data_IF_827691862321
#
_entry.id   IF_827691862321
#
_cell.length_a   1.000
_cell.length_b   1.000
_cell.length_c   1.000
_cell.angle_alpha   90.00
_cell.angle_beta   90.00
_cell.angle_gamma   90.00
#
_symmetry.space_group_name_H-M   'P 1'
#
loop_
_entity.id
_entity.type
_entity.pdbx_description
1 polymer ?
#
# COMPACT_ATOMS: atom_id res chain seq x y z
N UNK A 1 6.31 -3.17 -12.83
CA UNK A 1 5.44 -2.38 -11.31
C UNK A 1 6.92 -2.14 -10.48
N UNK A 2 6.66 -1.18 -9.82
CA UNK A 2 7.39 -0.74 -8.50
C UNK A 2 6.63 -0.77 -7.21
N UNK A 3 7.88 -1.85 -6.22
CA UNK A 3 7.28 -2.47 -5.47
C UNK A 3 8.55 -2.74 -4.31
N UNK A 4 7.94 -2.71 -2.73
CA UNK A 4 8.66 -2.61 -1.85
C UNK A 4 9.62 -3.92 -1.74
N UNK A 5 9.82 -5.06 -2.66
CA UNK A 5 10.67 -6.09 -2.68
C UNK A 5 10.84 -5.81 -4.25
N UNK A 6 12.41 -6.70 -4.58
CA UNK A 6 13.24 -7.04 -5.48
C UNK A 6 12.12 -7.69 -6.90
N UNK A 7 12.00 -7.86 -8.56
CA UNK A 7 11.78 -8.31 -8.72
C UNK A 7 11.66 -10.12 -8.69
N UNK A 8 12.95 -10.20 -8.72
CA UNK A 8 13.13 -11.92 -8.10
C UNK A 8 12.46 -12.01 -7.47
N UNK A 9 11.81 -11.43 -5.80
CA UNK A 9 11.23 -12.19 -5.21
C UNK A 9 9.20 -11.33 -5.60
N UNK A 10 9.65 -11.17 -6.26
CA UNK A 10 7.89 -10.82 -6.57
C UNK A 10 7.27 -12.07 -7.46
N UNK A 11 8.55 -13.04 -8.15
CA UNK A 11 8.30 -14.22 -8.73
C UNK A 11 8.46 -15.19 -7.74
N UNK A 12 8.99 -15.03 -7.21
CA UNK A 12 9.29 -16.31 -6.42
C UNK A 12 8.52 -16.68 -4.62
N UNK A 13 8.21 -17.60 -4.67
CA UNK A 13 7.45 -18.18 -3.43
C UNK A 13 8.78 -17.43 -2.13
N UNK A 14 9.93 -17.31 -2.38
CA UNK A 14 11.43 -17.05 -1.26
C UNK A 14 11.78 -15.86 -1.64
N UNK A 15 12.20 -15.30 -0.25
CA UNK A 15 12.79 -14.11 -0.31
C UNK A 15 14.60 -14.18 -0.47
N UNK A 16 14.66 -13.18 -1.27
CA UNK A 16 16.29 -13.49 -1.28
C UNK A 16 17.08 -12.23 -0.16
N UNK A 17 18.27 -13.36 0.08
CA UNK A 17 19.56 -12.76 1.52
C UNK A 17 18.80 -11.00 1.76
N UNK A 18 18.77 -9.59 0.47
CA UNK A 18 18.56 -8.60 0.72
C UNK A 18 16.86 -7.84 1.05
N UNK A 19 15.99 -8.94 0.51
CA UNK A 19 14.41 -8.57 1.21
C UNK A 19 14.87 -9.07 2.82
N UNK A 20 15.07 -10.42 2.76
CA UNK A 20 14.53 -10.90 4.36
C UNK A 20 15.39 -9.91 5.11
N UNK A 21 16.64 -9.79 4.80
CA UNK A 21 16.87 -8.60 5.57
C UNK A 21 16.37 -7.28 5.72
N UNK A 22 15.56 -6.71 5.07
CA UNK A 22 14.79 -5.76 4.93
C UNK A 22 13.33 -5.94 6.00
N UNK A 23 13.18 -7.29 5.78
CA UNK A 23 11.62 -7.73 6.27
C UNK A 23 12.44 -7.67 8.33
N UNK A 24 13.42 -8.39 8.29
CA UNK A 24 14.12 -8.48 9.43
C UNK A 24 14.57 -7.23 10.25
N UNK A 25 15.18 -6.27 9.79
CA UNK A 25 15.14 -4.71 9.97
C UNK A 25 13.84 -3.82 10.07
N UNK A 26 12.52 -4.21 9.59
CA UNK A 26 11.24 -3.99 9.74
C UNK A 26 11.00 -2.87 8.89
N UNK A 27 11.89 -2.96 7.38
CA UNK A 27 11.87 -1.74 6.36
C UNK A 27 10.62 -1.73 5.35
N UNK A 28 10.39 -3.39 5.25
CA UNK A 28 9.66 -3.79 4.71
C UNK A 28 8.12 -4.50 6.01
N UNK A 29 7.28 -5.18 5.54
CA UNK A 29 6.43 -6.16 6.85
C UNK A 29 6.01 -7.24 5.51
N UNK A 30 5.32 -7.97 6.40
CA UNK A 30 4.48 -9.37 5.12
C UNK A 30 3.80 -8.96 4.80
N UNK A 31 2.88 -7.74 5.25
CA UNK A 31 1.89 -7.31 4.23
C UNK A 31 2.15 -6.81 2.68
N UNK A 32 3.35 -6.05 2.66
CA UNK A 32 4.09 -5.63 1.62
C UNK A 32 4.87 -6.70 0.69
N UNK A 33 4.68 -7.83 1.45
CA UNK A 33 5.41 -9.10 0.88
C UNK A 33 3.86 -9.72 -0.02
N UNK A 34 3.29 -9.91 0.74
CA UNK A 34 1.81 -10.48 0.19
C UNK A 34 1.00 -10.24 -0.50
N UNK A 35 0.68 -8.53 -0.34
CA UNK A 35 0.50 -7.95 -1.35
C UNK A 35 0.55 -7.01 -2.66
N UNK A 36 2.59 -7.02 -2.48
CA UNK A 36 3.37 -6.87 -4.17
C UNK A 36 3.09 -8.42 -4.59
N UNK A 37 3.15 -9.79 -4.08
CA UNK A 37 3.11 -10.73 -5.32
C UNK A 37 1.66 -10.53 -5.46
N UNK A 38 0.58 -10.18 -4.77
CA UNK A 38 -0.87 -10.55 -5.37
C UNK A 38 -0.80 -9.56 -6.67
N UNK A 39 -0.57 -8.40 -6.50
CA UNK A 39 -0.54 -7.68 -7.50
C UNK A 39 0.27 -7.86 -8.56
N UNK A 40 1.53 -8.23 -8.64
CA UNK A 40 2.55 -8.78 -9.58
C UNK A 40 1.34 -10.08 -10.42
N UNK A 41 1.17 -10.69 -9.51
CA UNK A 41 0.41 -12.05 -9.93
C UNK A 41 -1.00 -11.71 -11.20
N UNK A 42 -1.66 -10.82 -10.30
CA UNK A 42 -2.74 -9.91 -11.31
C UNK A 42 -2.08 -8.88 -12.42
N UNK A 43 -1.02 -8.61 -12.69
CA UNK A 43 -0.40 -7.78 -13.49
C UNK A 43 0.07 -8.17 -15.04
N UNK A 44 0.03 -9.90 -14.54
CA UNK A 44 0.19 -10.75 -16.21
C UNK A 44 -0.78 -10.92 -16.59
N UNK A 45 -2.08 -10.66 -16.01
CA UNK A 45 -3.42 -10.15 -16.74
C UNK A 45 -3.26 -8.97 -17.04
N UNK A 46 -3.43 -8.19 -16.21
CA UNK A 46 -3.97 -6.66 -16.22
C UNK A 46 -2.38 -5.88 -16.32
N UNK A 47 -2.49 -5.70 -18.15
CA UNK A 47 -1.06 -4.72 -18.35
C UNK A 47 -0.87 -3.48 -17.42
N UNK A 48 -1.78 -2.61 -17.22
CA UNK A 48 -2.25 -1.38 -16.83
C UNK A 48 -1.20 -1.16 -14.93
N UNK A 49 -1.39 -2.39 -14.42
CA UNK A 49 -0.95 -2.84 -13.06
C UNK A 49 0.71 -2.66 -13.21
N UNK A 50 0.83 -3.01 -14.50
CA UNK A 50 2.65 -2.76 -14.22
C UNK A 50 3.29 -1.05 -14.58
N UNK A 51 1.86 -0.75 -14.49
CA UNK A 51 2.82 1.34 -14.27
C UNK A 51 2.38 1.34 -12.99
N UNK A 52 1.73 0.57 -11.74
CA UNK A 52 1.97 1.11 -10.61
C UNK A 52 3.03 1.23 -9.84
N UNK A 53 3.25 1.89 -8.68
CA UNK A 53 4.55 2.29 -7.71
C UNK A 53 3.52 1.76 -6.82
N UNK A 54 3.96 0.50 -6.01
CA UNK A 54 3.12 0.89 -4.41
C UNK A 54 4.55 0.48 -3.62
N UNK A 55 4.52 1.64 -2.10
CA UNK A 55 5.54 2.25 -1.23
C UNK A 55 5.39 1.89 0.15
N UNK A 56 4.55 1.71 0.57
CA UNK A 56 3.94 0.89 1.32
C UNK A 56 2.83 0.00 1.92
N UNK A 57 2.96 -1.00 2.82
CA UNK A 57 1.11 -1.54 2.97
C UNK A 57 1.03 -1.73 4.40
N UNK A 58 0.24 -1.06 5.26
CA UNK A 58 -0.24 -1.06 6.33
C UNK A 58 -1.31 -2.06 6.82
N UNK A 59 -1.49 -3.17 7.38
CA UNK A 59 -2.19 -4.35 7.90
C UNK A 59 -2.87 -3.34 9.23
N UNK A 60 -4.09 -3.29 9.50
CA UNK A 60 -4.64 -3.10 10.50
C UNK A 60 -5.82 -4.37 10.89
N UNK A 61 -6.07 -4.00 11.65
CA UNK A 61 -7.62 -5.56 12.09
C UNK A 61 -8.70 -5.78 11.42
N UNK A 62 -9.10 -4.48 10.53
CA UNK A 62 -10.52 -5.33 9.38
C UNK A 62 -9.92 -4.10 8.61
N UNK A 63 -8.57 -3.42 8.03
CA UNK A 63 -8.76 -2.44 7.23
C UNK A 63 -7.45 -2.74 6.65
N UNK A 64 -6.79 -2.65 5.71
CA UNK A 64 -5.70 -2.85 4.55
C UNK A 64 -5.51 -1.59 3.94
N UNK A 65 -4.56 -0.57 4.41
CA UNK A 65 -4.10 0.81 3.48
C UNK A 65 -3.08 0.59 2.56
N UNK A 66 -3.16 0.66 1.27
CA UNK A 66 -1.82 0.54 0.67
C UNK A 66 -1.66 2.22 -0.02
N UNK A 67 -0.66 2.35 0.66
CA UNK A 67 0.63 3.61 -0.25
C UNK A 67 0.83 3.16 -1.25
N UNK A 68 0.57 4.15 -2.28
CA UNK A 68 1.28 3.73 -3.69
C UNK A 68 1.46 5.03 -4.19
N UNK A 69 2.33 5.17 -5.42
CA UNK A 69 3.63 6.52 -5.93
C UNK A 69 1.90 7.13 -6.86
N UNK A 70 2.46 8.20 -6.74
CA UNK A 70 1.02 9.23 -7.28
C UNK A 70 0.67 9.05 -8.92
N UNK A 71 -0.46 8.57 -9.39
CA UNK A 71 -0.64 8.29 -10.65
C UNK A 71 -1.35 7.03 -10.53
N UNK A 72 -0.60 6.12 -9.17
CA UNK A 72 -1.01 5.23 -9.47
C UNK A 72 -2.45 4.19 -8.54
N UNK A 73 -2.80 4.96 -7.51
CA UNK A 73 -4.56 4.84 -7.38
C UNK A 73 -4.96 4.36 -8.26
N UNK A 74 -5.50 4.87 -9.43
CA UNK A 74 -6.34 4.75 -10.39
C UNK A 74 -6.16 3.20 -10.94
N UNK A 75 -4.77 3.08 -10.96
CA UNK A 75 -4.13 1.47 -11.54
C UNK A 75 -4.50 0.56 -10.63
N UNK A 76 -4.24 0.42 -9.62
CA UNK A 76 -4.31 -0.17 -8.59
C UNK A 76 -6.00 -0.11 -8.12
N UNK A 77 -6.78 0.40 -8.21
CA UNK A 77 -8.38 0.34 -8.12
C UNK A 77 -8.27 -0.04 -9.43
N UNK A 78 -8.31 -0.53 -10.66
CA UNK A 78 -8.70 -1.09 -11.80
C UNK A 78 -9.86 -0.57 -11.93
N UNK A 79 -10.06 -0.83 -13.48
CA UNK A 79 -11.65 -0.71 -14.28
C UNK A 79 -12.94 -1.32 -13.49
N UNK A 80 -13.69 -0.47 -13.10
CA UNK A 80 -14.56 -0.75 -12.00
C UNK A 80 -14.78 -1.53 -10.89
N UNK A 81 -13.66 -0.81 -10.32
CA UNK A 81 -12.69 -1.49 -9.38
C UNK A 81 -12.85 -2.98 -8.79
N UNK A 82 -11.99 -3.36 -10.05
CA UNK A 82 -11.88 -4.95 -10.29
C UNK A 82 -10.90 -5.29 -9.65
N UNK A 83 -9.58 -4.66 -9.69
CA UNK A 83 -8.50 -5.07 -8.69
C UNK A 83 -8.60 -4.60 -7.49
N UNK A 84 -9.06 -4.04 -6.98
CA UNK A 84 -10.03 -3.56 -5.41
C UNK A 84 -10.48 -4.36 -4.78
N UNK A 85 -11.62 -4.91 -5.62
CA UNK A 85 -12.24 -6.29 -5.22
C UNK A 85 -11.74 -7.65 -5.06
N UNK A 86 -10.64 -7.64 -6.40
CA UNK A 86 -10.22 -8.82 -6.32
C UNK A 86 -9.47 -8.68 -4.65
N UNK A 87 -8.55 -7.91 -4.22
CA UNK A 87 -7.51 -7.57 -3.03
C UNK A 87 -8.32 -7.89 -2.03
N UNK A 88 -9.61 -7.47 -1.93
CA UNK A 88 -10.92 -7.24 -0.97
C UNK A 88 -10.90 -8.55 -0.40
N UNK A 89 -11.41 -9.76 -1.46
CA UNK A 89 -11.73 -10.67 -1.69
C UNK A 89 -10.74 -11.78 -1.34
N UNK A 90 -9.34 -11.37 -1.93
CA UNK A 90 -7.79 -12.08 -1.06
C UNK A 90 -7.65 -12.36 0.64
N UNK A 91 -7.69 -11.00 0.85
CA UNK A 91 -6.96 -10.63 2.25
C UNK A 91 -8.18 -10.31 2.84
N UNK A 92 -9.58 -10.92 2.30
CA UNK A 92 -11.14 -10.47 3.74
C UNK A 92 -10.91 -9.31 4.07
N UNK A 93 -10.44 -8.17 3.92
CA UNK A 93 -10.18 -6.71 4.43
C UNK A 93 -11.21 -5.77 3.53
N UNK A 94 -11.20 -4.69 4.18
CA UNK A 94 -11.53 -3.02 3.48
C UNK A 94 -10.07 -2.91 3.05
N UNK A 95 -9.92 -2.56 1.93
CA UNK A 95 -8.68 -1.94 1.24
C UNK A 95 -9.03 -0.68 0.86
N UNK A 96 -8.06 0.30 1.73
CA UNK A 96 -7.91 1.99 1.61
C UNK A 96 -6.58 1.92 0.58
N UNK A 97 -6.68 2.82 -0.31
CA UNK A 97 -5.70 3.27 -1.57
C UNK A 97 -5.62 4.80 -1.47
N UNK A 98 -4.00 5.20 -0.82
CA UNK A 98 -3.55 6.13 -0.76
C UNK A 98 -2.40 7.00 -1.34
N UNK A 99 -2.43 7.76 -2.16
CA UNK A 99 -1.21 8.37 -2.93
C UNK A 99 -0.56 8.92 -2.16
N UNK A 100 1.11 9.25 -1.88
CA UNK A 100 1.94 9.87 -1.91
C UNK A 100 1.84 11.54 -2.55
N UNK A 101 1.86 11.85 -0.87
CA UNK A 101 1.80 13.77 -1.16
C UNK A 101 0.36 13.73 -1.46
N UNK A 102 -0.36 12.91 -0.65
CA UNK A 102 -1.35 13.25 0.02
C UNK A 102 -1.86 14.14 1.17
N UNK A 103 -2.73 14.85 1.23
CA UNK A 103 -2.73 15.87 2.41
C UNK A 103 -3.23 15.18 3.44
N UNK A 104 -3.02 15.59 4.42
CA UNK A 104 -3.22 14.65 6.16
C UNK A 104 -4.91 14.57 6.35
N UNK A 105 -5.71 15.62 5.98
CA UNK A 105 -7.04 15.58 5.98
C UNK A 105 -7.60 14.75 4.77
N UNK A 106 -7.01 14.21 3.71
CA UNK A 106 -7.74 13.48 3.17
C UNK A 106 -7.04 11.80 2.98
N UNK A 107 -5.92 12.06 3.74
CA UNK A 107 -5.27 10.88 4.44
C UNK A 107 -6.75 10.22 5.38
N UNK A 108 -6.79 11.23 6.27
CA UNK A 108 -7.98 11.04 7.88
C UNK A 108 -9.05 10.50 6.65
N UNK A 109 -9.47 11.13 6.32
CA UNK A 109 -10.91 11.07 5.37
C UNK A 109 -10.86 9.42 4.38
N UNK A 110 -10.04 9.12 3.80
CA UNK A 110 -9.92 8.07 3.67
C UNK A 110 -9.75 6.75 4.66
N UNK A 111 -9.40 6.83 5.37
CA UNK A 111 -8.98 5.90 6.47
C UNK A 111 -10.36 6.04 7.21
N UNK A 112 -11.13 7.12 7.54
CA UNK A 112 -11.61 6.87 8.70
C UNK A 112 -13.01 6.92 7.99
N UNK A 113 -13.57 6.80 6.84
CA UNK A 113 -14.44 7.32 5.91
C UNK A 113 -15.60 8.26 6.47
N UNK A 114 -14.83 9.19 7.03
CA UNK A 114 -15.59 10.59 7.53
C UNK A 114 -14.76 11.90 7.44
N UNK A 115 -15.31 12.62 7.09
CA UNK A 115 -14.98 14.16 6.91
C UNK A 115 -14.48 14.65 8.59
N UNK A 116 -13.11 15.17 8.87
CA UNK A 116 -12.70 15.64 9.71
C UNK A 116 -13.09 16.99 10.14
N UNK A 117 -13.37 17.56 11.02
CA UNK A 117 -13.74 19.32 11.13
C UNK A 117 -12.38 19.86 11.13
N UNK A 118 -11.53 19.25 11.83
CA UNK A 118 -10.31 20.06 12.07
C UNK A 118 -9.13 18.91 12.19
N UNK A 119 -7.67 18.94 12.19
CA UNK A 119 -6.63 18.45 12.36
C UNK A 119 -6.21 19.37 13.12
N UNK A 120 -5.31 18.66 14.29
CA UNK A 120 -4.42 19.39 15.17
C UNK A 120 -3.46 18.94 15.32
N UNK A 121 -1.93 19.33 15.26
CA UNK A 121 -0.49 19.05 15.06
C UNK A 121 0.27 19.54 16.03
N UNK A 122 0.76 19.10 17.19
CA UNK A 122 1.10 19.37 18.56
C UNK A 122 2.89 19.34 18.09
N UNK A 123 2.85 20.39 18.25
CA UNK A 123 4.70 20.91 18.31
C UNK A 123 5.56 20.90 19.45
N UNK A 124 6.14 20.11 19.65
CA UNK A 124 6.86 19.81 20.99
C UNK A 124 7.95 20.61 21.10
N UNK A 125 9.03 21.11 21.75
CA UNK A 125 9.70 22.37 21.95
C UNK A 125 11.28 21.84 21.70
N UNK A 126 10.88 20.60 21.62
CA UNK A 126 12.22 19.73 20.58
C UNK A 126 12.29 19.69 19.37
N UNK A 127 11.07 20.24 18.89
CA UNK A 127 10.83 20.02 17.63
C UNK A 127 10.29 19.00 16.45
N UNK A 128 9.54 18.05 17.40
CA UNK A 128 9.34 16.92 17.46
C UNK A 128 7.69 16.81 16.95
N UNK A 129 7.12 16.00 16.03
CA UNK A 129 5.40 16.33 15.70
C UNK A 129 5.04 15.24 16.38
N UNK A 130 4.10 14.60 16.96
CA UNK A 130 3.05 13.52 17.22
C UNK A 130 2.63 13.26 15.92
#
# INVERSE_FOLDING_TARGET
>A
MNAPICEVCLKSDILCSGCKAKLDEGKISEADVKVSRYLYSLSEKIQSLKNAKIVKVVELADTMVILVGKGSAPIVIGKGANVLKSLSKNFGKNIKIIEEGSDIVKVAESILSVKPIAVNILYRKDGETY
#
